data_IF_102228153366
#
_entry.id   IF_102228153366
#
_cell.length_a   1.000
_cell.length_b   1.000
_cell.length_c   1.000
_cell.angle_alpha   90.00
_cell.angle_beta   90.00
_cell.angle_gamma   90.00
#
_symmetry.space_group_name_H-M   'P 1'
#
loop_
_entity.id
_entity.type
_entity.pdbx_description
1 polymer ?
#
# COMPACT_ATOMS: atom_id res chain seq x y z
N UNK A 1 -22.27 -1.33 21.22
CA UNK A 1 -20.86 -1.47 20.95
C UNK A 1 -20.46 -2.75 20.77
N UNK A 2 -20.93 -3.51 19.40
CA UNK A 2 -19.83 -4.50 19.05
C UNK A 2 -20.09 -5.09 17.68
N UNK A 3 -19.11 -5.00 17.07
CA UNK A 3 -18.56 -4.96 15.71
C UNK A 3 -18.12 -6.50 15.71
N UNK A 4 -18.89 -7.54 15.13
CA UNK A 4 -18.94 -8.52 14.77
C UNK A 4 -19.18 -8.47 13.45
N UNK A 5 -18.43 -8.94 12.49
CA UNK A 5 -18.65 -9.44 11.34
C UNK A 5 -17.94 -9.43 10.05
N UNK A 6 -17.33 -9.93 9.57
CA UNK A 6 -17.08 -10.70 8.03
C UNK A 6 -15.96 -11.68 7.62
N UNK A 7 -16.66 -12.86 8.29
CA UNK A 7 -15.85 -13.82 7.48
C UNK A 7 -17.39 -14.39 6.62
N UNK A 8 -16.61 -14.89 5.59
CA UNK A 8 -17.54 -15.40 4.63
C UNK A 8 -18.42 -14.20 3.53
N UNK A 9 -17.98 -14.29 2.26
CA UNK A 9 -18.67 -14.33 1.08
C UNK A 9 -17.88 -15.08 0.02
N UNK A 10 -18.57 -16.40 -0.22
CA UNK A 10 -18.52 -16.73 -1.00
C UNK A 10 -18.92 -16.39 -2.55
N UNK A 11 -18.40 -16.55 -4.07
CA UNK A 11 -18.93 -15.86 -5.19
C UNK A 11 -20.46 -14.72 -5.37
N UNK A 12 -20.12 -13.93 -6.30
CA UNK A 12 -21.61 -13.31 -6.76
C UNK A 12 -21.61 -12.16 -6.44
N UNK A 13 -20.82 -10.96 -5.47
CA UNK A 13 -21.06 -10.27 -5.23
C UNK A 13 -20.07 -8.85 -5.36
N UNK A 14 -20.27 -7.46 -5.89
CA UNK A 14 -19.89 -6.37 -6.11
C UNK A 14 -18.34 -6.23 -6.24
N UNK A 15 -18.57 -5.43 -7.48
CA UNK A 15 -17.55 -3.91 -7.82
C UNK A 15 -17.66 -3.35 -6.56
N UNK A 16 -17.17 -3.97 -4.98
CA UNK A 16 -16.75 -3.14 -4.22
C UNK A 16 -15.24 -2.66 -4.04
N UNK A 17 -14.97 -2.03 -4.49
CA UNK A 17 -14.00 -1.05 -4.34
C UNK A 17 -13.40 -0.98 -2.78
N UNK A 18 -12.44 -2.32 -2.87
CA UNK A 18 -11.83 -2.89 -1.49
C UNK A 18 -11.35 -2.02 -0.42
N UNK A 19 -11.27 -2.44 0.46
CA UNK A 19 -10.52 -1.28 2.02
C UNK A 19 -9.74 -0.68 1.65
N UNK A 20 -9.39 0.85 1.34
CA UNK A 20 -8.80 1.75 0.70
C UNK A 20 -8.44 2.45 2.04
N UNK A 21 -6.85 2.86 1.94
CA UNK A 21 -6.31 2.99 3.26
C UNK A 21 -5.36 4.20 2.71
N UNK A 22 -5.40 5.73 3.91
CA UNK A 22 -4.56 6.38 3.15
C UNK A 22 -3.34 6.35 4.08
N UNK A 23 -1.73 6.36 2.87
CA UNK A 23 -0.57 6.07 3.78
C UNK A 23 0.24 7.61 3.34
N UNK A 24 1.43 7.78 4.04
CA UNK A 24 2.13 8.48 4.38
C UNK A 24 2.82 8.95 2.77
N UNK A 25 2.77 7.91 1.68
CA UNK A 25 3.20 7.98 0.15
C UNK A 25 2.30 7.74 -0.76
N UNK A 26 0.63 7.52 -0.29
CA UNK A 26 0.01 7.58 -0.38
C UNK A 26 -1.61 7.35 -0.30
N UNK A 27 -3.20 7.07 -1.20
CA UNK A 27 -3.65 6.34 -0.41
C UNK A 27 -4.03 5.02 -1.81
N UNK A 28 -3.96 3.78 -1.03
CA UNK A 28 -3.69 2.33 -1.23
C UNK A 28 -5.00 2.10 -1.22
N UNK A 29 -5.25 0.78 -2.34
CA UNK A 29 -6.66 0.38 -2.03
C UNK A 29 -6.35 -1.59 -2.55
N UNK A 30 -7.06 -2.29 -1.38
CA UNK A 30 -6.79 -3.55 -1.46
C UNK A 30 -8.19 -4.22 -3.05
N UNK A 31 -6.90 -4.61 -3.61
CA UNK A 31 -7.92 -5.26 -4.94
C UNK A 31 -8.77 -6.35 -4.35
N UNK A 32 -7.98 -7.58 -3.44
CA UNK A 32 -8.09 -8.20 -3.08
C UNK A 32 -7.40 -9.63 -2.26
N UNK A 33 -7.25 -10.90 -2.16
CA UNK A 33 -6.42 -11.99 -1.85
C UNK A 33 -6.26 -12.72 -3.40
N UNK A 34 -4.43 -12.89 -3.42
CA UNK A 34 -4.41 -13.78 -5.16
C UNK A 34 -3.62 -14.40 -4.24
N UNK A 35 -3.35 -16.23 -4.87
CA UNK A 35 -2.36 -17.21 -4.79
C UNK A 35 -1.67 -17.41 -6.03
N UNK A 36 -0.29 -17.21 -5.44
CA UNK A 36 0.72 -16.79 -6.49
C UNK A 36 1.78 -18.03 -5.61
N UNK A 37 2.10 -19.30 -6.81
CA UNK A 37 2.76 -20.55 -6.02
C UNK A 37 2.28 -21.31 -4.94
N UNK A 38 1.03 -21.14 -5.23
CA UNK A 38 0.66 -21.56 -3.59
C UNK A 38 0.63 -20.83 -2.50
N UNK A 39 1.39 -19.48 -2.16
CA UNK A 39 1.09 -18.80 -1.13
C UNK A 39 0.19 -17.43 -0.96
N UNK A 40 -0.81 -17.46 0.10
CA UNK A 40 -1.55 -16.15 -0.68
C UNK A 40 -0.80 -14.98 -0.16
N UNK A 41 -1.25 -14.22 -1.21
CA UNK A 41 -0.79 -12.89 -0.95
C UNK A 41 -1.72 -11.46 -0.95
N UNK A 42 -1.79 -10.40 -0.40
CA UNK A 42 -2.89 -9.22 -0.94
C UNK A 42 -2.47 -8.49 -2.40
N UNK A 43 -3.35 -8.08 -3.02
CA UNK A 43 -3.01 -7.44 -4.12
C UNK A 43 -3.48 -6.26 -3.99
N UNK A 44 -2.58 -5.11 -3.93
CA UNK A 44 -3.09 -3.90 -3.45
C UNK A 44 -2.34 -2.83 -4.81
N UNK A 45 -3.21 -1.46 -4.95
CA UNK A 45 -3.11 -0.76 -6.01
C UNK A 45 -2.83 0.82 -4.92
N UNK A 46 -2.26 1.22 -5.98
CA UNK A 46 -2.20 3.35 -5.61
C UNK A 46 -3.17 3.71 -6.32
N UNK A 47 -4.43 4.09 -5.66
CA UNK A 47 -5.28 5.07 -6.17
C UNK A 47 -4.58 6.33 -6.36
N UNK A 48 -3.97 7.16 -5.39
CA UNK A 48 -3.43 8.88 -5.43
C UNK A 48 -1.73 8.33 -4.98
N UNK A 49 -0.71 8.51 -5.30
CA UNK A 49 0.01 8.73 -4.74
C UNK A 49 0.94 10.28 -5.07
N UNK A 50 2.01 10.21 -4.39
CA UNK A 50 2.72 11.21 -4.31
C UNK A 50 3.89 11.70 -6.17
N UNK A 51 3.96 10.48 -6.55
CA UNK A 51 4.17 10.08 -7.92
C UNK A 51 2.96 9.97 -8.82
N UNK A 52 2.71 10.16 -9.77
CA UNK A 52 1.78 9.43 -10.39
C UNK A 52 2.43 8.26 -11.15
N UNK A 53 3.87 8.12 -11.38
CA UNK A 53 4.22 6.55 -11.80
C UNK A 53 3.98 5.62 -11.19
N UNK A 54 3.42 5.77 -9.90
CA UNK A 54 2.61 4.58 -8.67
C UNK A 54 1.42 4.26 -9.02
N UNK A 55 0.80 5.05 -9.34
CA UNK A 55 -0.66 5.10 -9.70
C UNK A 55 -0.82 3.94 -10.40
N UNK A 56 -1.84 3.00 -10.61
CA UNK A 56 -2.31 1.83 -11.03
C UNK A 56 -1.10 0.80 -11.37
N UNK A 57 0.14 1.03 -10.80
CA UNK A 57 0.95 -0.14 -10.26
C UNK A 57 0.71 -1.07 -9.34
N UNK A 58 0.12 -2.58 -9.78
CA UNK A 58 -0.56 -3.40 -8.56
C UNK A 58 1.15 -3.86 -8.01
N UNK A 59 1.07 -3.88 -6.57
CA UNK A 59 2.08 -4.44 -5.62
C UNK A 59 1.63 -5.49 -4.93
N UNK A 60 2.60 -6.37 -4.53
CA UNK A 60 1.99 -7.80 -3.39
C UNK A 60 2.35 -7.58 -2.31
N UNK A 61 1.48 -7.71 -1.44
CA UNK A 61 1.96 -7.94 0.43
C UNK A 61 2.29 -9.71 0.54
N UNK A 62 2.17 -10.05 1.31
CA UNK A 62 2.44 -11.26 1.99
C UNK A 62 0.83 -11.20 2.55
N UNK A 63 0.10 -12.53 2.30
CA UNK A 63 -1.20 -12.50 3.46
C UNK A 63 -0.91 -12.57 4.97
N UNK A 64 -1.98 -12.16 5.83
CA UNK A 64 -1.47 -12.40 6.78
C UNK A 64 -3.36 -12.05 7.53
N UNK A 65 -3.88 -13.18 8.24
CA UNK A 65 -5.20 -12.82 8.30
C UNK A 65 -5.58 -11.56 9.25
N UNK A 66 -3.90 -11.63 10.23
CA UNK A 66 -4.43 -10.22 11.72
C UNK A 66 -4.44 -8.87 11.56
N UNK A 67 -3.22 -9.08 10.07
CA UNK A 67 -2.96 -7.30 9.25
C UNK A 67 -4.10 -6.91 8.67
N UNK A 68 -4.87 -5.67 9.93
CA UNK A 68 -5.62 -5.09 9.26
C UNK A 68 -5.35 -4.14 8.63
N UNK A 69 -4.07 -3.16 8.45
CA UNK A 69 -2.91 -2.26 8.16
C UNK A 69 -1.89 -2.36 7.66
N UNK A 70 -1.79 -1.49 6.61
CA UNK A 70 -0.65 -1.45 5.67
C UNK A 70 1.14 -1.20 6.47
N UNK A 71 0.70 -1.06 7.26
CA UNK A 71 2.57 -0.82 8.64
C UNK A 71 2.45 -2.35 8.96
N UNK A 72 1.22 -3.08 9.17
CA UNK A 72 1.60 -4.53 9.22
C UNK A 72 2.13 -5.82 8.10
N UNK A 73 1.83 -5.02 7.44
CA UNK A 73 1.98 -5.97 6.16
C UNK A 73 3.54 -6.13 5.53
N UNK A 74 3.75 -7.02 4.90
CA UNK A 74 5.48 -7.38 4.64
C UNK A 74 5.16 -7.35 3.22
N UNK A 75 6.39 -7.06 2.53
CA UNK A 75 6.05 -7.16 1.09
C UNK A 75 5.95 -8.72 0.86
N UNK A 76 5.32 -8.98 -0.21
CA UNK A 76 5.41 -10.32 -0.61
C UNK A 76 6.87 -11.32 -1.38
N UNK A 77 6.94 -12.48 -1.44
CA UNK A 77 8.63 -12.79 -2.06
C UNK A 77 9.39 -12.68 -1.43
N UNK A 78 9.34 -12.62 -0.19
CA UNK A 78 10.85 -12.22 1.22
C UNK A 78 11.19 -10.40 0.45
N UNK A 79 10.63 -9.66 -0.59
CA UNK A 79 11.60 -8.81 -0.52
C UNK A 79 11.15 -7.66 0.80
N UNK A 80 12.33 -7.44 1.02
CA UNK A 80 12.62 -6.48 2.45
C UNK A 80 11.60 -5.07 2.26
N UNK A 81 11.35 -4.33 0.83
CA UNK A 81 10.95 -3.24 1.13
C UNK A 81 9.77 -3.51 -0.05
N UNK A 82 8.81 -2.32 -0.24
CA UNK A 82 8.20 -2.26 -1.04
C UNK A 82 8.74 -0.96 -2.31
N UNK A 83 8.39 -1.65 -3.75
CA UNK A 83 8.67 -0.73 -4.56
C UNK A 83 9.01 0.95 -4.59
N UNK A 84 7.69 1.37 -3.68
CA UNK A 84 7.85 2.91 -3.68
C UNK A 84 8.50 3.18 -2.47
N UNK A 85 8.90 2.31 -1.67
CA UNK A 85 9.37 3.00 -0.27
C UNK A 85 10.79 3.38 -0.91
N UNK A 86 12.13 3.36 -1.87
CA UNK A 86 13.24 3.61 -2.55
C UNK A 86 12.82 4.94 -3.20
N UNK A 87 11.81 5.26 -3.62
CA UNK A 87 12.22 6.27 -4.12
C UNK A 87 11.18 7.43 -3.73
N UNK A 88 10.30 6.97 -2.81
CA UNK A 88 9.62 7.95 -1.52
C UNK A 88 10.87 8.50 -0.72
N UNK A 89 11.51 7.60 -0.21
CA UNK A 89 12.61 8.03 0.64
C UNK A 89 13.61 9.22 -0.04
N UNK A 90 14.03 8.98 -1.46
CA UNK A 90 14.73 9.99 -2.04
C UNK A 90 13.91 11.26 -2.60
N UNK A 91 12.89 11.19 -2.78
CA UNK A 91 11.47 12.41 -2.77
C UNK A 91 12.05 13.11 -1.81
N UNK A 92 11.84 12.66 0.19
CA UNK A 92 11.85 13.38 1.05
C UNK A 92 13.34 13.66 1.39
N UNK A 93 14.68 13.14 0.88
CA UNK A 93 15.49 13.63 1.23
C UNK A 93 15.86 14.69 0.17
N UNK A 94 15.62 14.93 -1.22
CA UNK A 94 15.76 15.85 -2.02
C UNK A 94 14.88 17.07 -1.61
N UNK A 95 13.69 17.23 -1.28
CA UNK A 95 12.55 17.94 -0.54
C UNK A 95 12.94 18.55 0.43
N UNK A 96 13.53 17.80 1.20
CA UNK A 96 14.24 18.46 2.55
C UNK A 96 15.76 19.33 2.54
N UNK A 97 16.85 18.88 1.33
CA UNK A 97 17.35 19.73 0.49
C UNK A 97 16.94 20.75 0.22
N UNK A 98 15.97 21.18 -1.00
CA UNK A 98 15.01 22.18 -1.43
C UNK A 98 15.41 22.73 -0.31
N UNK A 99 14.73 22.57 0.70
CA UNK A 99 13.68 23.45 1.75
C UNK A 99 15.00 24.25 2.94
N UNK A 100 16.12 23.05 3.25
CA UNK A 100 17.34 23.75 3.79
C UNK A 100 18.29 25.13 3.30
N UNK A 101 18.06 25.02 1.51
CA UNK A 101 18.56 25.82 0.50
C UNK A 101 17.50 27.17 0.94
N UNK A 102 16.66 26.87 0.86
CA UNK A 102 15.41 27.74 0.58
C UNK A 102 15.42 29.18 2.16
N UNK A 103 15.86 28.25 3.01
CA UNK A 103 15.51 28.89 4.75
C UNK A 103 17.27 29.26 4.86
N UNK A 104 18.35 29.43 3.81
CA UNK A 104 19.54 30.09 3.94
C UNK A 104 19.69 30.95 3.26
N UNK A 105 18.41 31.63 2.89
CA UNK A 105 19.02 32.75 1.84
C UNK A 105 18.22 33.92 3.11
N UNK A 106 18.76 34.21 4.00
CA UNK A 106 18.64 35.64 4.67
C UNK A 106 19.75 36.01 5.30
#
# INVERSE_FOLDING_TARGET
>A
MYRRTTLLLSGLARTARGPSMSASPGKIEIQGVAEIRGEKVFVLRFIQGRNPQWVQKPFFAKYDEQATWLNHLKPAFGAKQFFYEAEYADMIAHRQEILTELEGEC
#
